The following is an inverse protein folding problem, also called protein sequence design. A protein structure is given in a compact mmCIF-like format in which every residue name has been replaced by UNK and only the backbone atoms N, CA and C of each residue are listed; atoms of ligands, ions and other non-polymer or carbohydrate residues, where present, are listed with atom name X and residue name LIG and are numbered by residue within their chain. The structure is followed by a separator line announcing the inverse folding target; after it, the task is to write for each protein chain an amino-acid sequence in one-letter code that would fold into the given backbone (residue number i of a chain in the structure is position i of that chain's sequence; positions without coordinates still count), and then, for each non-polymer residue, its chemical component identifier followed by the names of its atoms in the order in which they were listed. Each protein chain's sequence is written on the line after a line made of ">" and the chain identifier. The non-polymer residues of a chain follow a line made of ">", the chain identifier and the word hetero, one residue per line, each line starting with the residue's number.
data_IF_698427784764
#
_entry.id   IF_698427784764
#
_cell.length_a   1.000
_cell.length_b   1.000
_cell.length_c   1.000
_cell.angle_alpha   90.00
_cell.angle_beta   90.00
_cell.angle_gamma   90.00
#
_symmetry.space_group_name_H-M   'P 1'
#
loop_
_entity.id
_entity.type
_entity.pdbx_description
1 polymer ?
#
# COMPACT_ATOMS: atom_id res chain seq x y z
N UNK A 1 7.44 -24.04 -20.71
CA UNK A 1 6.88 -22.78 -20.82
C UNK A 1 7.02 -22.14 -19.13
N UNK A 2 7.44 -21.24 -19.07
CA UNK A 2 7.13 -20.82 -17.41
C UNK A 2 6.27 -19.94 -17.06
N UNK A 3 4.75 -20.94 -16.42
CA UNK A 3 3.50 -19.98 -16.23
C UNK A 3 3.34 -19.36 -15.26
N UNK A 4 3.64 -18.05 -15.41
CA UNK A 4 3.77 -16.93 -14.23
C UNK A 4 2.73 -17.51 -12.97
N UNK A 5 3.07 -17.50 -11.75
CA UNK A 5 2.10 -17.74 -10.65
C UNK A 5 1.43 -16.88 -10.40
N UNK A 6 -0.25 -16.54 -10.82
CA UNK A 6 -0.80 -15.48 -10.59
C UNK A 6 -0.95 -15.28 -8.89
N UNK A 7 -0.53 -14.32 -8.80
CA UNK A 7 0.00 -13.99 -6.91
C UNK A 7 -1.72 -13.55 -6.72
N UNK A 8 -1.85 -14.26 -5.47
CA UNK A 8 -3.60 -14.05 -4.79
C UNK A 8 -3.81 -12.83 -4.69
N UNK A 9 -4.86 -11.78 -4.92
CA UNK A 9 -4.66 -10.38 -5.11
C UNK A 9 -5.24 -10.24 -3.65
N UNK A 10 -5.81 -11.02 -2.89
CA UNK A 10 -6.09 -11.02 -1.35
C UNK A 10 -4.86 -11.27 -0.58
N UNK A 11 -4.51 -10.14 -0.08
CA UNK A 11 -4.00 -9.63 1.56
C UNK A 11 -4.00 -10.77 2.87
N UNK A 12 -5.32 -10.19 2.85
CA UNK A 12 -5.98 -11.16 3.88
C UNK A 12 -7.39 -10.67 4.09
N UNK A 13 -8.37 -11.96 4.92
CA UNK A 13 -9.83 -11.65 5.28
C UNK A 13 -9.93 -11.15 6.21
N UNK A 14 -11.02 -10.15 6.62
CA UNK A 14 -11.78 -10.11 8.32
C UNK A 14 -13.17 -10.72 8.08
N UNK A 15 -13.62 -11.85 8.28
CA UNK A 15 -14.51 -12.09 7.89
C UNK A 15 -15.20 -11.99 6.28
N UNK A 16 -16.01 -11.33 6.08
CA UNK A 16 -16.60 -10.80 4.33
C UNK A 16 -15.88 -9.71 3.69
N UNK A 17 -15.06 -8.95 4.64
CA UNK A 17 -14.05 -8.47 4.23
C UNK A 17 -13.10 -8.85 3.38
N UNK A 18 -13.03 -8.82 2.26
CA UNK A 18 -11.43 -9.24 1.71
C UNK A 18 -10.37 -7.40 1.27
N UNK A 19 -9.37 -7.58 1.89
CA UNK A 19 -8.25 -6.83 1.90
C UNK A 19 -7.48 -7.12 0.60
N UNK A 20 -7.06 -6.55 -0.20
CA UNK A 20 -6.48 -6.44 -1.34
C UNK A 20 -5.15 -5.91 -1.25
N UNK A 21 -4.00 -6.41 -1.96
CA UNK A 21 -2.71 -5.78 -1.84
C UNK A 21 -2.49 -4.43 -2.13
N UNK A 22 -3.52 -4.19 -3.58
CA UNK A 22 -3.22 -2.68 -4.55
C UNK A 22 -3.57 -1.61 -3.10
N UNK A 23 -5.15 -2.09 -2.32
CA UNK A 23 -5.56 -1.39 -1.57
C UNK A 23 -4.26 -0.87 -0.57
N UNK A 24 -4.03 -1.42 0.01
CA UNK A 24 -2.62 -1.57 0.87
C UNK A 24 -1.79 -0.45 0.54
N UNK A 25 -1.22 -1.05 -0.55
CA UNK A 25 -0.31 -0.11 -1.41
C UNK A 25 -0.55 1.56 -1.46
N UNK A 26 -1.65 1.72 -2.15
CA UNK A 26 -2.64 3.17 -2.12
C UNK A 26 -2.36 3.46 -0.82
N UNK A 27 -2.86 2.68 0.50
CA UNK A 27 -2.87 3.58 2.09
C UNK A 27 -1.42 3.92 2.34
N UNK A 28 -0.66 2.81 2.03
CA UNK A 28 1.42 2.86 2.36
C UNK A 28 1.52 4.26 1.63
N UNK A 29 1.22 4.51 -0.15
CA UNK A 29 1.64 5.45 -0.37
C UNK A 29 1.35 7.18 0.36
N UNK A 30 0.20 6.83 0.46
CA UNK A 30 -0.40 8.31 1.44
C UNK A 30 -0.14 8.51 1.97
N UNK A 31 -0.24 7.51 3.03
CA UNK A 31 0.57 7.97 4.46
C UNK A 31 2.27 7.88 4.38
N UNK A 32 3.09 7.82 3.23
CA UNK A 32 4.44 7.98 3.05
C UNK A 32 4.83 9.51 2.68
N UNK A 33 3.02 9.96 1.41
CA UNK A 33 2.93 11.30 0.77
C UNK A 33 3.06 12.40 1.77
N UNK A 34 2.34 11.88 3.44
CA UNK A 34 1.90 13.07 4.23
C UNK A 34 2.59 13.12 4.96
N UNK A 35 3.73 11.95 5.79
CA UNK A 35 4.76 11.99 6.37
C UNK A 35 5.89 12.27 6.39
N UNK A 36 6.55 11.84 4.62
CA UNK A 36 7.25 12.92 4.04
C UNK A 36 7.11 14.40 3.80
N UNK A 37 5.79 14.80 3.46
CA UNK A 37 5.54 16.05 2.70
C UNK A 37 5.36 16.94 4.41
N UNK A 38 5.27 16.26 5.30
CA UNK A 38 5.50 16.93 7.05
C UNK A 38 6.44 17.29 7.14
N UNK A 39 7.33 16.67 7.07
CA UNK A 39 9.05 16.24 7.37
C UNK A 39 9.80 17.15 6.72
N UNK A 40 9.46 17.38 5.04
CA UNK A 40 10.23 18.44 4.46
C UNK A 40 9.66 19.99 4.63
N UNK A 41 8.59 19.96 4.93
CA UNK A 41 7.48 21.23 5.23
C UNK A 41 8.44 22.05 7.21
N UNK A 42 8.97 20.82 7.57
CA UNK A 42 9.80 21.18 8.92
C UNK A 42 11.17 21.31 8.15
N UNK A 43 11.90 21.30 7.29
CA UNK A 43 13.02 21.57 7.01
C UNK A 43 13.19 23.21 6.95
N UNK A 44 14.21 23.51 7.80
CA UNK A 44 14.81 24.93 7.29
C UNK A 44 15.56 25.32 6.28
N UNK A 45 15.00 26.16 5.62
CA UNK A 45 15.68 27.04 4.51
C UNK A 45 16.93 27.18 4.09
#
# INVERSE_FOLDING_TARGET
>A
MLIHPMPDPIAFSIGPLQVHWYGLMYLLAFAQFIALGRLRIKQPH
#
